data_IF_820809052779
#
_entry.id   IF_820809052779
#
_cell.length_a   1.000
_cell.length_b   1.000
_cell.length_c   1.000
_cell.angle_alpha   90.00
_cell.angle_beta   90.00
_cell.angle_gamma   90.00
#
_symmetry.space_group_name_H-M   'P 1'
#
loop_
_entity.id
_entity.type
_entity.pdbx_description
1 polymer ?
#
# COMPACT_ATOMS: atom_id res chain seq x y z
N UNK A 1 -38.00 -42.67 -13.87
CA UNK A 1 -38.20 -41.60 -14.88
C UNK A 1 -36.90 -40.85 -14.18
N UNK A 2 -35.73 -40.43 -15.12
CA UNK A 2 -34.60 -39.38 -14.90
C UNK A 2 -33.95 -39.22 -13.62
N UNK A 3 -33.12 -38.94 -12.97
CA UNK A 3 -32.26 -38.19 -12.21
C UNK A 3 -31.55 -37.41 -13.37
N UNK A 4 -32.05 -35.98 -12.92
CA UNK A 4 -31.40 -34.89 -13.04
C UNK A 4 -30.01 -34.58 -13.51
N UNK A 5 -29.22 -34.67 -14.26
CA UNK A 5 -27.47 -34.68 -14.00
C UNK A 5 -27.11 -33.30 -12.88
N UNK A 6 -26.16 -33.81 -12.06
CA UNK A 6 -25.64 -33.04 -11.50
C UNK A 6 -24.39 -31.52 -12.46
N UNK A 7 -24.61 -31.65 -12.89
CA UNK A 7 -23.43 -30.31 -13.88
C UNK A 7 -22.93 -30.25 -12.89
N UNK A 8 -21.68 -29.76 -12.65
CA UNK A 8 -20.84 -28.89 -11.40
C UNK A 8 -20.91 -27.30 -12.21
N UNK A 9 -21.22 -26.74 -11.14
CA UNK A 9 -21.07 -24.94 -11.80
C UNK A 9 -19.73 -24.94 -12.26
N UNK A 10 -19.79 -24.28 -13.84
CA UNK A 10 -18.43 -24.17 -14.52
C UNK A 10 -17.42 -23.20 -13.47
N UNK A 11 -16.53 -23.55 -13.04
CA UNK A 11 -15.58 -23.07 -12.24
C UNK A 11 -14.98 -21.83 -13.25
N UNK A 12 -16.17 -20.45 -13.30
CA UNK A 12 -15.47 -19.29 -13.80
C UNK A 12 -14.69 -18.36 -12.69
N UNK A 13 -13.92 -18.25 -13.09
CA UNK A 13 -12.57 -17.36 -12.34
C UNK A 13 -13.28 -16.46 -11.96
N UNK A 14 -13.86 -16.26 -10.82
CA UNK A 14 -14.56 -15.09 -9.66
C UNK A 14 -13.00 -13.86 -10.03
N UNK A 15 -13.53 -12.79 -10.32
CA UNK A 15 -12.47 -11.90 -10.27
C UNK A 15 -12.46 -11.76 -8.61
N UNK A 16 -11.18 -11.51 -8.21
CA UNK A 16 -11.09 -11.09 -6.99
C UNK A 16 -12.13 -9.82 -6.52
N UNK A 17 -12.87 -10.08 -5.57
CA UNK A 17 -13.13 -9.16 -4.95
C UNK A 17 -12.56 -7.50 -5.25
N UNK A 18 -13.08 -6.40 -5.69
CA UNK A 18 -11.84 -5.33 -5.98
C UNK A 18 -11.36 -4.84 -4.50
N UNK A 19 -10.49 -4.99 -4.03
CA UNK A 19 -10.03 -3.87 -2.77
C UNK A 19 -10.15 -2.98 -2.86
N UNK A 20 -10.88 -2.73 -1.61
CA UNK A 20 -11.29 -0.89 -1.40
C UNK A 20 -10.55 -0.16 -0.65
N UNK A 21 -10.11 1.04 -1.19
CA UNK A 21 -9.34 1.85 -0.63
C UNK A 21 -10.44 2.91 -0.04
N UNK A 22 -10.02 3.45 1.01
CA UNK A 22 -10.55 5.12 0.94
C UNK A 22 -9.22 6.23 -0.12
N UNK A 23 -9.90 7.01 0.07
CA UNK A 23 -9.39 8.70 -0.56
C UNK A 23 -10.09 8.50 -2.08
N UNK A 24 -11.33 7.90 -2.47
CA UNK A 24 -11.89 8.10 -3.71
C UNK A 24 -13.11 9.27 -2.95
N UNK A 25 -12.88 10.41 -3.36
CA UNK A 25 -13.90 11.85 -3.09
C UNK A 25 -14.49 11.38 -4.06
N UNK A 26 -14.44 11.11 -5.51
CA UNK A 26 -15.28 11.50 -6.32
C UNK A 26 -16.37 10.20 -6.40
N UNK A 27 -16.00 9.09 -6.00
CA UNK A 27 -16.78 8.13 -5.88
C UNK A 27 -18.14 8.25 -5.21
N UNK A 28 -17.79 8.63 -3.55
CA UNK A 28 -18.42 9.32 -2.88
C UNK A 28 -19.41 10.09 -3.04
N UNK A 29 -18.71 11.68 -3.35
CA UNK A 29 -19.71 12.76 -4.74
C UNK A 29 -20.70 12.40 -5.27
N UNK A 30 -20.76 10.98 -6.18
CA UNK A 30 -21.73 10.75 -7.16
C UNK A 30 -22.44 9.76 -6.52
N UNK A 31 -21.80 9.15 -5.37
CA UNK A 31 -23.24 8.20 -4.60
C UNK A 31 -24.09 9.29 -3.66
N UNK A 32 -23.72 10.91 -3.20
CA UNK A 32 -24.60 11.53 -2.69
C UNK A 32 -24.40 12.94 -3.14
N UNK A 33 -24.69 13.10 -4.16
CA UNK A 33 -24.96 14.53 -5.37
C UNK A 33 -25.47 15.83 -4.38
N UNK A 34 -26.58 15.58 -3.56
CA UNK A 34 -27.02 16.49 -2.80
C UNK A 34 -26.12 16.94 -1.27
N UNK A 35 -25.23 16.21 -1.08
CA UNK A 35 -24.79 16.27 0.42
C UNK A 35 -23.88 18.07 0.61
N UNK A 36 -23.84 18.23 1.85
CA UNK A 36 -23.76 19.26 2.43
C UNK A 36 -22.21 19.60 1.87
N UNK A 37 -21.42 20.85 1.59
CA UNK A 37 -19.94 21.22 1.49
C UNK A 37 -19.54 22.10 2.09
N UNK A 38 -18.58 22.19 3.11
CA UNK A 38 -16.83 20.98 1.75
C UNK A 38 -17.30 19.83 2.39
N UNK A 39 -16.75 18.73 2.35
CA UNK A 39 -16.19 17.46 2.16
C UNK A 39 -15.30 17.81 3.32
N UNK A 40 -15.17 16.49 4.27
CA UNK A 40 -14.27 15.73 5.22
C UNK A 40 -14.16 14.27 4.78
N UNK A 41 -12.60 13.98 4.23
CA UNK A 41 -12.08 13.01 4.06
C UNK A 41 -11.41 12.28 5.11
N UNK A 42 -12.47 11.31 5.60
CA UNK A 42 -11.59 10.93 7.08
C UNK A 42 -11.39 9.67 6.73
N UNK A 43 -11.69 8.87 5.30
CA UNK A 43 -11.46 7.68 4.74
C UNK A 43 -10.12 6.95 4.45
N UNK A 44 -9.21 7.80 4.65
CA UNK A 44 -7.41 7.34 4.80
C UNK A 44 -7.01 8.24 6.40
N UNK A 45 -5.59 7.67 6.38
CA UNK A 45 -5.17 7.63 7.80
C UNK A 45 -3.50 8.55 6.93
N UNK A 46 -3.76 9.80 6.47
CA UNK A 46 -3.07 10.84 5.74
C UNK A 46 -2.96 11.74 6.55
N UNK A 47 -2.26 12.38 6.89
CA UNK A 47 -1.53 13.64 7.54
C UNK A 47 -2.48 14.93 7.19
N UNK A 48 -3.26 15.72 7.46
CA UNK A 48 -3.55 16.46 6.61
C UNK A 48 -3.01 18.03 6.74
N UNK A 49 -1.67 17.67 7.70
CA UNK A 49 -0.83 18.85 7.76
C UNK A 49 0.31 18.54 6.98
N UNK A 50 1.09 18.91 5.87
CA UNK A 50 2.41 18.71 5.02
C UNK A 50 3.25 18.30 6.04
N UNK A 51 4.31 17.83 5.83
CA UNK A 51 6.07 17.31 6.46
C UNK A 51 6.73 18.96 5.70
N UNK A 52 6.99 19.45 6.28
CA UNK A 52 7.53 21.04 5.70
C UNK A 52 9.21 20.58 5.08
N UNK A 53 8.94 20.55 3.34
CA UNK A 53 9.49 20.11 2.29
C UNK A 53 10.41 21.35 1.99
N UNK A 54 11.47 20.91 2.29
CA UNK A 54 12.63 22.77 1.20
C UNK A 54 12.32 22.71 0.14
N UNK A 55 12.92 23.21 -0.29
CA UNK A 55 12.47 23.87 -2.36
C UNK A 55 13.09 22.68 -2.87
N UNK A 56 12.47 21.62 -3.84
CA UNK A 56 13.44 20.83 -4.23
C UNK A 56 14.29 21.36 -6.10
N UNK A 57 15.23 20.62 -6.07
CA UNK A 57 15.90 21.31 -7.33
C UNK A 57 15.04 20.51 -8.40
N UNK A 58 15.04 21.08 -9.72
CA UNK A 58 14.16 20.49 -10.87
C UNK A 58 14.82 19.18 -10.66
N UNK A 59 16.07 18.63 -10.90
CA UNK A 59 16.70 17.23 -10.93
C UNK A 59 16.24 16.80 -10.39
N UNK A 60 15.59 16.70 -9.54
CA UNK A 60 14.98 15.71 -8.17
C UNK A 60 13.72 14.86 -9.17
N UNK A 61 13.00 15.34 -10.12
CA UNK A 61 12.20 15.31 -10.73
C UNK A 61 12.86 14.43 -12.41
N UNK A 62 13.72 15.06 -12.94
CA UNK A 62 14.01 15.02 -13.91
C UNK A 62 15.18 13.54 -14.05
N UNK A 63 15.73 13.00 -12.96
CA UNK A 63 16.57 12.14 -13.38
C UNK A 63 16.14 10.86 -12.28
N UNK A 64 17.16 9.72 -12.32
CA UNK A 64 16.68 8.56 -11.71
C UNK A 64 17.33 8.85 -10.07
N UNK A 65 17.44 8.39 -8.83
CA UNK A 65 17.88 8.24 -8.07
C UNK A 65 19.25 7.43 -8.23
N UNK A 66 20.32 8.43 -7.99
CA UNK A 66 21.60 7.62 -7.66
C UNK A 66 22.19 7.22 -6.66
N UNK A 67 23.06 6.34 -6.25
CA UNK A 67 23.48 5.52 -5.13
C UNK A 67 23.69 6.24 -4.18
N UNK A 68 24.04 7.10 -4.44
CA UNK A 68 24.17 8.46 -3.48
C UNK A 68 23.41 8.95 -2.58
N UNK A 69 22.36 9.11 -3.42
CA UNK A 69 21.03 9.70 -3.16
C UNK A 69 20.15 8.26 -1.95
N UNK A 70 20.34 7.35 -2.40
CA UNK A 70 19.85 6.09 -1.57
C UNK A 70 20.86 5.47 0.00
N UNK A 71 21.91 5.66 -0.23
CA UNK A 71 22.92 5.58 0.78
C UNK A 71 22.71 7.16 1.90
N UNK A 72 22.37 8.17 1.32
CA UNK A 72 22.02 9.28 2.54
C UNK A 72 20.68 9.20 3.18
N UNK A 73 19.59 8.29 2.41
CA UNK A 73 18.05 8.48 2.68
C UNK A 73 18.65 7.19 3.54
N UNK A 74 19.31 5.99 3.99
CA UNK A 74 19.31 5.12 4.22
C UNK A 74 20.15 5.62 5.81
N UNK A 75 21.19 6.42 5.80
CA UNK A 75 22.02 6.91 6.93
C UNK A 75 20.89 7.65 7.43
N UNK A 76 20.28 8.44 7.04
CA UNK A 76 19.00 9.18 7.58
C UNK A 76 18.30 8.98 8.58
N UNK A 77 17.43 7.74 7.66
CA UNK A 77 16.57 6.68 8.23
C UNK A 77 17.01 5.66 9.28
N UNK A 78 18.39 5.24 9.43
CA UNK A 78 19.51 5.26 10.90
C UNK A 78 19.36 5.36 11.60
N UNK A 79 19.62 6.68 11.39
CA UNK A 79 19.99 7.52 13.11
C UNK A 79 18.23 8.17 13.26
N UNK A 80 17.78 7.93 12.43
CA UNK A 80 16.23 8.50 12.70
C UNK A 80 15.72 7.90 13.86
N UNK A 81 15.87 6.41 13.66
CA UNK A 81 15.20 5.05 13.92
C UNK A 81 16.57 4.39 15.05
N UNK A 82 17.56 4.63 15.52
CA UNK A 82 18.39 4.73 16.46
C UNK A 82 18.89 3.25 16.16
N UNK A 83 19.11 2.73 14.79
CA UNK A 83 19.62 1.79 14.19
C UNK A 83 21.03 1.76 14.23
N UNK A 84 21.88 1.01 14.40
CA UNK A 84 23.32 0.51 14.39
C UNK A 84 23.84 0.25 13.39
N UNK A 85 23.32 -0.90 12.50
CA UNK A 85 23.90 -1.19 11.35
C UNK A 85 22.84 -0.86 10.50
N UNK A 86 23.39 -0.21 9.40
CA UNK A 86 22.58 0.27 8.28
C UNK A 86 22.13 -0.68 7.26
N UNK A 87 22.85 -2.03 7.49
CA UNK A 87 22.12 -3.23 6.26
C UNK A 87 21.18 -3.35 6.81
N UNK A 88 20.63 -3.12 8.51
CA UNK A 88 19.31 -3.73 8.94
C UNK A 88 18.18 -2.47 8.40
N UNK A 89 18.32 -1.99 7.53
CA UNK A 89 17.09 -0.71 6.38
C UNK A 89 17.38 -1.41 5.17
N UNK A 90 16.20 -1.53 4.72
CA UNK A 90 16.00 -1.20 3.31
C UNK A 90 14.79 0.13 2.73
N UNK A 91 15.22 0.66 1.78
CA UNK A 91 14.35 1.73 1.09
C UNK A 91 13.38 0.92 -0.10
N UNK A 92 12.38 1.11 -0.20
CA UNK A 92 11.71 0.81 -1.09
C UNK A 92 9.92 1.98 -1.45
N UNK A 93 9.40 1.39 -2.49
CA UNK A 93 8.22 2.74 -3.12
C UNK A 93 7.25 2.43 -1.83
N UNK A 94 6.94 2.58 -0.82
CA UNK A 94 6.15 2.21 -0.20
C UNK A 94 5.86 0.87 0.47
N UNK A 95 5.63 0.64 1.60
CA UNK A 95 5.47 -0.55 2.83
C UNK A 95 4.89 -2.01 1.43
N UNK A 96 4.15 -1.32 1.38
CA UNK A 96 3.46 -3.14 0.73
C UNK A 96 4.04 -3.56 -0.49
N UNK A 97 4.88 -3.01 -1.24
CA UNK A 97 5.99 -3.37 -2.05
C UNK A 97 7.24 -4.64 -1.26
N UNK A 98 7.22 -4.31 0.08
CA UNK A 98 8.30 -4.79 0.92
C UNK A 98 7.14 -6.10 1.70
N UNK A 99 6.08 -5.72 1.99
CA UNK A 99 4.92 -6.98 2.61
C UNK A 99 4.56 -8.00 1.71
N UNK A 100 4.55 -7.60 0.27
CA UNK A 100 4.14 -8.71 -0.78
C UNK A 100 5.53 -9.29 -0.81
N UNK A 101 6.57 -9.14 -0.99
CA UNK A 101 8.13 -9.12 -1.16
C UNK A 101 8.38 -10.40 0.70
N UNK A 102 8.41 -10.10 1.29
CA UNK A 102 8.66 -10.63 2.40
C UNK A 102 8.27 -12.75 2.44
N UNK A 103 7.06 -13.18 2.02
CA UNK A 103 7.11 -14.23 2.14
C UNK A 103 8.28 -15.24 0.90
N UNK A 104 8.57 -14.56 0.22
CA UNK A 104 9.74 -14.89 -0.30
C UNK A 104 11.15 -14.89 -0.13
N UNK A 105 11.73 -14.31 1.06
CA UNK A 105 12.95 -13.94 1.81
C UNK A 105 12.69 -15.43 2.66
N UNK A 106 11.76 -16.11 2.74
CA UNK A 106 12.00 -16.93 4.20
C UNK A 106 11.57 -18.22 3.65
N UNK A 107 11.86 -19.64 4.46
CA UNK A 107 11.58 -20.58 3.77
C UNK A 107 9.66 -20.55 4.37
N UNK A 108 9.19 -20.94 3.15
CA UNK A 108 7.82 -21.78 3.20
C UNK A 108 7.83 -22.29 4.87
N UNK A 109 6.71 -21.83 5.55
CA UNK A 109 6.04 -21.72 6.93
C UNK A 109 4.91 -21.93 7.37
N UNK A 110 4.57 -22.26 8.28
CA UNK A 110 2.97 -21.77 9.05
C UNK A 110 2.68 -20.59 9.40
N UNK A 111 1.88 -19.68 9.21
CA UNK A 111 1.88 -17.95 9.34
C UNK A 111 0.55 -18.06 9.83
N UNK A 112 0.72 -16.88 10.59
CA UNK A 112 -0.87 -16.30 11.49
C UNK A 112 -0.74 -14.88 10.91
N UNK A 113 -2.34 -14.84 10.41
CA UNK A 113 -2.44 -13.36 10.14
C UNK A 113 -4.33 -12.87 10.84
N UNK A 114 -3.66 -11.99 12.10
CA UNK A 114 -5.10 -11.58 12.82
C UNK A 114 -5.40 -10.72 11.93
N UNK A 115 -7.08 -10.69 12.32
CA UNK A 115 -8.05 -9.82 11.32
C UNK A 115 -8.55 -9.60 12.61
N UNK A 116 -9.26 -8.28 12.90
CA UNK A 116 -9.03 -7.74 11.04
C UNK A 116 -7.96 -6.54 10.72
N UNK A 117 -7.26 -6.91 9.10
CA UNK A 117 -5.94 -6.23 8.86
C UNK A 117 -6.49 -6.00 7.12
N UNK A 118 -5.36 -5.03 7.11
CA UNK A 118 -5.41 -4.05 5.54
C UNK A 118 -5.44 -5.49 4.78
N UNK A 119 -6.34 -5.05 3.48
CA UNK A 119 -6.53 -6.17 2.86
C UNK A 119 -5.40 -6.49 1.99
N UNK A 120 -4.62 -5.94 2.08
CA UNK A 120 -3.53 -6.28 0.70
C UNK A 120 -1.70 -6.60 1.33
N UNK A 121 -1.65 -7.38 2.44
CA UNK A 121 -1.01 -8.75 2.72
C UNK A 121 -0.85 -9.85 1.57
#
# INVERSE_FOLDING_TARGET
MNALPNTPPATGKRSPPRVEHGGDLQAVRDRFPDAPLPWIDLSTGINPVPYPLPTLSPDAWARLPGRVDEEALIAAAARRYGVADVAGIVAAPGTQALIQALPRLVAKARVAVVGPTYEEH
#
